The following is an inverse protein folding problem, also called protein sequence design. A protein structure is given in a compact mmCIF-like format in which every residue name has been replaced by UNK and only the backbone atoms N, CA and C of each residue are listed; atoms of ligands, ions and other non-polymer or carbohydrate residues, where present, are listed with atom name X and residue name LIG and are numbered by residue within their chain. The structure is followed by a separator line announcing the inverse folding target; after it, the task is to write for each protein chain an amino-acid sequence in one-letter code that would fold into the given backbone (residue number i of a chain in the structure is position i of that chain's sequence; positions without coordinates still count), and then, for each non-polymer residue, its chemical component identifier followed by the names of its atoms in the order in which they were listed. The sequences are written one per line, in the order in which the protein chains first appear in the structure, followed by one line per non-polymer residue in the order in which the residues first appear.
data_IF_030352617925
#
_entry.id   IF_030352617925
#
_cell.length_a   1.000
_cell.length_b   1.000
_cell.length_c   1.000
_cell.angle_alpha   90.00
_cell.angle_beta   90.00
_cell.angle_gamma   90.00
#
_symmetry.space_group_name_H-M   'P 1'
#
loop_
_entity.id
_entity.type
_entity.pdbx_description
1 polymer ?
#
# COMPACT_ATOMS: atom_id res chain seq x y z
N UNK A 1 6.74 -2.83 7.50
CA UNK A 1 5.65 -2.29 7.69
C UNK A 1 6.30 -1.12 8.71
N UNK A 2 5.00 -0.54 8.69
CA UNK A 2 5.02 0.99 9.97
C UNK A 2 3.49 1.01 10.47
N UNK A 3 3.33 0.98 11.43
CA UNK A 3 2.40 0.65 12.16
C UNK A 3 2.09 1.94 13.34
N UNK A 4 1.12 2.93 13.10
CA UNK A 4 0.88 4.17 13.84
C UNK A 4 -0.60 4.41 14.48
N UNK A 5 -0.38 4.55 15.48
CA UNK A 5 -1.40 4.71 16.74
C UNK A 5 -1.42 6.28 17.19
N UNK A 6 -2.88 7.02 17.12
CA UNK A 6 -3.15 7.95 17.81
C UNK A 6 -4.11 7.98 18.77
N UNK A 7 -3.56 8.41 20.05
CA UNK A 7 -5.13 7.90 20.79
C UNK A 7 -5.33 9.49 21.51
N UNK A 8 -5.32 10.32 20.80
CA UNK A 8 -5.67 11.41 21.22
C UNK A 8 -7.44 11.99 20.72
N UNK A 9 -8.20 11.34 21.73
CA UNK A 9 -9.77 11.70 21.73
C UNK A 9 -10.33 12.42 22.53
N UNK A 10 -10.84 13.61 22.30
CA UNK A 10 -11.56 14.30 23.46
C UNK A 10 -13.22 13.90 23.02
N UNK A 11 -13.84 14.41 24.22
CA UNK A 11 -15.50 14.44 24.26
C UNK A 11 -15.69 16.41 23.89
N UNK A 12 -16.13 16.57 22.78
CA UNK A 12 -16.59 18.01 23.23
C UNK A 12 -18.38 17.76 23.28
N UNK A 13 -18.83 19.42 23.46
CA UNK A 13 -20.12 19.69 24.20
C UNK A 13 -20.27 19.87 22.48
N UNK A 14 -21.63 19.13 21.68
CA UNK A 14 -22.29 19.67 20.24
C UNK A 14 -22.65 21.24 20.67
N UNK A 15 -22.11 22.21 21.17
CA UNK A 15 -23.35 23.71 21.20
C UNK A 15 -22.91 24.54 19.75
N UNK A 16 -22.58 24.19 18.76
CA UNK A 16 -22.59 24.62 16.79
C UNK A 16 -23.16 23.37 16.64
N UNK A 17 -23.99 23.11 17.05
CA UNK A 17 -25.28 22.10 16.18
C UNK A 17 -24.41 21.40 15.32
N UNK A 18 -23.61 20.97 14.91
CA UNK A 18 -22.77 20.24 14.05
C UNK A 18 -23.77 18.69 13.80
N UNK A 19 -24.12 18.71 12.18
CA UNK A 19 -24.78 17.83 11.63
C UNK A 19 -24.05 16.39 11.71
N UNK A 20 -24.22 15.47 11.86
CA UNK A 20 -23.38 13.86 11.81
C UNK A 20 -23.91 13.42 10.07
N UNK A 21 -22.42 13.01 9.52
CA UNK A 21 -22.21 12.18 7.93
C UNK A 21 -21.27 11.17 8.31
N UNK A 22 -21.99 10.07 7.58
CA UNK A 22 -21.20 9.04 7.09
C UNK A 22 -20.70 9.63 5.84
N UNK A 23 -19.55 8.96 5.43
CA UNK A 23 -18.23 9.41 4.14
C UNK A 23 -18.11 7.87 3.48
N UNK A 24 -18.47 7.53 2.86
CA UNK A 24 -17.96 6.30 2.53
C UNK A 24 -17.55 6.46 0.71
N UNK A 25 -16.86 5.21 0.49
CA UNK A 25 -15.85 4.92 -0.61
C UNK A 25 -15.98 3.83 -1.02
N UNK A 26 -16.31 3.14 -1.52
CA UNK A 26 -15.88 2.13 -2.48
C UNK A 26 -16.00 1.83 -4.23
N UNK A 27 -15.87 0.36 -4.39
CA UNK A 27 -15.48 0.15 -5.60
C UNK A 27 -14.60 0.99 -6.48
N UNK A 28 -13.33 1.49 -5.98
CA UNK A 28 -12.41 2.10 -6.63
C UNK A 28 -11.21 0.63 -7.52
N UNK A 29 -10.90 1.02 -8.17
CA UNK A 29 -9.62 0.60 -9.37
C UNK A 29 -9.24 -0.69 -8.03
N UNK A 30 -8.54 0.10 -7.07
CA UNK A 30 -7.77 -0.86 -6.25
C UNK A 30 -6.34 -1.03 -7.19
N UNK A 31 -5.38 -1.96 -6.44
CA UNK A 31 -4.23 -2.70 -7.39
C UNK A 31 -3.10 -3.07 -5.86
N UNK A 32 -1.85 -3.40 -6.58
CA UNK A 32 -0.62 -3.68 -5.47
C UNK A 32 -0.20 -2.86 -5.09
N UNK A 33 0.17 -2.54 -4.00
CA UNK A 33 0.86 -1.30 -3.61
C UNK A 33 2.53 -1.19 -3.80
N UNK A 34 2.92 -2.33 -4.70
CA UNK A 34 4.10 -2.19 -5.28
C UNK A 34 4.18 -2.21 -6.81
N UNK A 35 3.45 -3.32 -7.25
CA UNK A 35 3.58 -3.05 -8.60
C UNK A 35 2.42 -2.15 -9.75
N UNK A 36 1.55 -1.97 -9.02
CA UNK A 36 0.65 -1.16 -9.20
C UNK A 36 1.00 0.51 -8.60
N UNK A 37 1.71 0.64 -7.99
CA UNK A 37 2.02 2.25 -6.92
C UNK A 37 2.45 3.21 -7.73
N UNK A 38 2.41 3.24 -9.33
CA UNK A 38 3.18 4.39 -9.85
C UNK A 38 1.93 4.71 -10.85
N UNK A 39 0.65 3.88 -10.85
CA UNK A 39 -0.40 4.09 -11.93
C UNK A 39 -1.12 5.03 -11.26
N UNK A 40 -0.76 5.83 -10.77
CA UNK A 40 -2.06 6.66 -10.02
C UNK A 40 -3.30 6.34 -9.40
N UNK A 41 -3.59 5.01 -9.16
CA UNK A 41 -4.63 4.68 -8.42
C UNK A 41 -5.08 5.51 -7.23
N UNK A 42 -6.31 5.74 -7.08
CA UNK A 42 -6.32 6.33 -5.70
C UNK A 42 -6.46 5.71 -4.89
N UNK A 43 -6.25 6.46 -3.61
CA UNK A 43 -6.25 5.98 -2.37
C UNK A 43 -7.87 6.51 -1.68
N UNK A 44 -8.47 5.47 -0.94
CA UNK A 44 -9.50 5.79 -0.84
C UNK A 44 -9.30 6.59 0.49
N UNK A 45 -8.12 6.52 1.37
CA UNK A 45 -8.08 6.92 2.75
C UNK A 45 -7.53 7.93 2.60
N UNK A 46 -6.94 8.50 1.22
CA UNK A 46 -6.31 9.56 1.10
C UNK A 46 -7.59 10.81 0.31
N UNK A 47 -9.07 9.84 -0.25
CA UNK A 47 -9.69 11.05 -0.87
C UNK A 47 -10.58 10.92 0.47
N UNK A 48 -11.50 10.22 1.49
CA UNK A 48 -11.74 10.59 2.13
C UNK A 48 -11.14 11.31 3.16
N UNK A 49 -10.04 11.57 4.08
CA UNK A 49 -9.21 12.55 4.73
C UNK A 49 -9.21 13.79 3.97
N UNK A 50 -9.25 13.80 2.73
CA UNK A 50 -9.37 15.86 1.44
C UNK A 50 -10.38 16.06 2.20
N UNK A 51 -11.82 15.12 1.70
CA UNK A 51 -13.15 15.43 1.92
C UNK A 51 -13.09 15.94 3.42
N UNK A 52 -13.26 15.12 4.32
CA UNK A 52 -12.99 15.70 5.17
C UNK A 52 -12.34 17.19 6.41
N UNK A 53 -11.19 16.93 5.76
CA UNK A 53 -10.60 18.49 5.46
C UNK A 53 -11.13 19.78 4.99
N UNK A 54 -11.79 19.96 3.86
CA UNK A 54 -12.38 20.29 2.87
C UNK A 54 -13.92 21.22 3.66
N UNK A 55 -14.42 20.25 4.55
CA UNK A 55 -15.19 20.58 5.10
C UNK A 55 -15.03 20.90 6.57
N UNK A 56 -14.22 21.11 7.15
CA UNK A 56 -13.43 20.94 8.70
C UNK A 56 -14.33 19.98 9.75
N UNK A 57 -14.17 18.88 8.85
CA UNK A 57 -15.00 18.09 9.63
C UNK A 57 -14.18 17.70 10.95
N UNK A 58 -15.07 17.11 12.13
CA UNK A 58 -14.11 16.52 13.11
C UNK A 58 -14.72 15.00 12.94
N UNK A 59 -13.72 14.40 13.22
CA UNK A 59 -13.54 12.72 13.27
C UNK A 59 -14.42 11.90 14.20
N UNK A 60 -15.00 11.20 13.93
CA UNK A 60 -15.64 10.41 15.03
C UNK A 60 -15.46 9.13 14.51
N UNK A 61 -14.99 8.55 14.02
CA UNK A 61 -14.66 7.16 13.37
C UNK A 61 -13.99 7.16 11.87
N UNK A 62 -13.17 6.27 11.61
CA UNK A 62 -12.94 5.76 10.23
C UNK A 62 -12.41 4.37 10.35
N UNK A 63 -12.66 3.59 9.36
CA UNK A 63 -12.34 2.79 9.12
C UNK A 63 -12.26 1.82 7.62
N UNK A 64 -11.10 1.21 6.87
CA UNK A 64 -10.48 1.13 5.44
C UNK A 64 -9.42 0.56 5.33
N UNK A 65 -9.61 -0.09 4.05
CA UNK A 65 -7.90 -1.03 3.84
C UNK A 65 -8.09 -1.96 3.78
N UNK A 66 -8.14 -3.03 3.00
CA UNK A 66 -8.42 -4.82 2.68
C UNK A 66 -7.07 -5.39 3.57
N UNK A 67 -5.41 -4.89 2.54
CA UNK A 67 -4.44 -5.56 3.11
C UNK A 67 -3.21 -4.93 2.98
N UNK A 68 -2.22 -4.51 3.76
CA UNK A 68 -1.19 -4.26 4.00
C UNK A 68 -0.37 -4.12 2.67
N UNK A 69 -0.60 -4.90 1.60
CA UNK A 69 0.07 -4.78 0.15
C UNK A 69 -0.78 -3.97 -1.09
N UNK A 70 -2.18 -3.76 -0.43
CA UNK A 70 -2.72 -3.22 -1.73
C UNK A 70 -3.20 -1.80 -1.25
N UNK A 71 -3.50 -1.29 -2.21
CA UNK A 71 -3.71 -0.14 -2.57
C UNK A 71 -5.49 0.25 -1.92
N UNK A 72 -6.03 1.10 -0.63
CA UNK A 72 -7.28 1.16 -0.32
C UNK A 72 -8.25 1.40 -0.95
N UNK A 73 -9.45 0.83 -1.50
CA UNK A 73 -10.74 0.89 -1.91
C UNK A 73 -11.86 0.67 -1.65
N UNK A 74 -11.72 0.23 0.21
CA UNK A 74 -13.00 0.66 0.81
C UNK A 74 -12.93 1.18 2.00
N UNK A 75 -13.35 2.76 1.72
CA UNK A 75 -12.84 3.28 3.49
C UNK A 75 -14.31 3.84 3.79
N UNK A 76 -14.65 3.74 5.09
CA UNK A 76 -15.70 4.30 5.61
C UNK A 76 -15.50 5.65 7.06
N UNK A 77 -16.00 6.24 6.64
CA UNK A 77 -15.94 7.54 8.29
C UNK A 77 -17.08 8.10 8.91
N UNK A 78 -17.29 8.26 10.10
CA UNK A 78 -18.14 9.55 10.55
C UNK A 78 -17.95 10.72 10.72
N UNK A 79 -18.11 11.76 10.30
CA UNK A 79 -18.01 12.97 10.87
C UNK A 79 -18.82 14.11 11.07
N UNK A 80 -18.67 14.91 12.42
CA UNK A 80 -19.11 16.43 12.39
C UNK A 80 -18.94 17.12 11.98
N UNK A 81 -20.31 17.73 10.96
CA UNK A 81 -20.19 19.08 10.53
C UNK A 81 -20.28 19.90 10.42
N UNK A 82 -20.47 21.17 10.87
CA UNK A 82 -21.22 22.18 10.59
C UNK A 82 -21.97 22.75 8.51
N UNK A 83 -20.94 22.12 7.75
CA UNK A 83 -21.01 22.47 6.27
C UNK A 83 -21.16 20.92 5.90
N UNK A 84 -22.32 20.99 4.80
CA UNK A 84 -22.69 19.82 4.17
C UNK A 84 -21.04 18.91 3.71
N UNK A 85 -20.31 18.09 3.25
CA UNK A 85 -19.31 18.12 2.74
C UNK A 85 -20.03 17.68 1.24
N UNK A 86 -18.89 17.31 0.28
CA UNK A 86 -19.11 17.48 -1.10
C UNK A 86 -18.27 16.34 -1.55
N UNK A 87 -18.83 15.30 -2.47
CA UNK A 87 -17.86 14.31 -2.67
C UNK A 87 -17.25 14.44 -3.57
N UNK A 88 -15.36 14.43 -3.13
CA UNK A 88 -14.24 14.37 -3.92
C UNK A 88 -14.10 13.64 -5.22
N UNK A 89 -15.28 12.46 -5.47
CA UNK A 89 -14.80 11.31 -5.84
C UNK A 89 -16.04 10.72 -6.76
N UNK A 90 -16.61 9.85 -7.13
CA UNK A 90 -17.94 9.75 -8.19
C UNK A 90 -18.24 8.25 -7.81
N UNK A 91 -17.47 7.66 -6.77
CA UNK A 91 -17.19 6.16 -6.33
C UNK A 91 -17.39 6.86 -4.62
N UNK A 92 -18.06 8.30 -4.34
CA UNK A 92 -17.88 8.37 -2.75
C UNK A 92 -19.28 8.80 -2.17
N UNK A 93 -19.91 8.33 -1.65
CA UNK A 93 -21.63 8.30 -1.21
C UNK A 93 -21.54 9.20 0.07
N UNK A 94 -22.24 10.00 0.50
CA UNK A 94 -22.16 10.86 1.69
C UNK A 94 -23.85 11.14 2.24
N UNK A 95 -24.23 10.79 3.16
CA UNK A 95 -25.32 10.28 3.88
C UNK A 95 -25.57 11.35 5.64
N UNK A 96 -26.09 12.02 5.55
CA UNK A 96 -26.47 12.61 6.68
C UNK A 96 -27.25 11.80 7.59
N UNK A 97 -26.93 11.55 8.68
CA UNK A 97 -27.29 10.50 9.82
C UNK A 97 -28.62 11.33 10.60
N UNK A 98 -29.26 11.19 10.73
CA UNK A 98 -31.02 11.47 11.65
C UNK A 98 -30.54 11.30 12.96
N UNK A 99 -29.24 11.42 13.53
CA UNK A 99 -29.07 11.48 15.00
C UNK A 99 -28.56 12.57 15.60
N UNK A 100 -28.93 13.12 16.83
CA UNK A 100 -28.23 14.42 17.29
C UNK A 100 -27.81 13.74 18.97
N UNK A 101 -26.57 14.25 19.19
CA UNK A 101 -25.54 14.07 20.06
C UNK A 101 -25.28 15.33 20.76
N UNK A 102 -25.14 15.69 22.47
CA UNK A 102 -25.04 17.06 22.67
C UNK A 102 -23.44 16.93 23.31
N UNK A 103 -23.43 15.78 23.05
CA UNK A 103 -21.31 15.13 23.13
C UNK A 103 -21.39 14.64 21.90
N UNK A 104 -19.77 15.23 21.53
CA UNK A 104 -18.96 14.42 20.37
C UNK A 104 -17.89 14.02 20.92
N UNK A 105 -17.62 12.61 20.14
CA UNK A 105 -16.60 11.95 20.83
C UNK A 105 -15.46 11.83 19.54
N UNK A 106 -14.26 13.04 19.57
CA UNK A 106 -13.82 13.51 18.30
C UNK A 106 -12.32 13.06 18.81
N UNK A 107 -12.11 12.69 17.20
CA UNK A 107 -9.93 12.72 17.19
C UNK A 107 -9.63 14.10 17.26
N UNK A 108 -8.57 14.11 17.28
CA UNK A 108 -7.22 15.20 17.15
C UNK A 108 -7.17 15.41 15.42
N UNK A 109 -7.66 16.92 15.07
CA UNK A 109 -7.78 17.16 13.96
C UNK A 109 -6.30 17.03 13.07
N UNK A 110 -5.25 16.86 13.81
CA UNK A 110 -3.93 16.05 13.19
C UNK A 110 -3.77 14.69 12.66
N UNK A 111 -4.98 13.88 13.07
CA UNK A 111 -5.24 13.15 12.59
C UNK A 111 -5.40 12.78 11.13
N UNK A 112 -6.03 13.74 10.59
CA UNK A 112 -6.43 14.49 9.46
C UNK A 112 -5.46 15.33 8.34
N UNK A 113 -4.92 15.91 9.10
CA UNK A 113 -4.26 16.40 8.66
C UNK A 113 -2.83 15.82 8.26
N UNK A 114 -2.35 15.22 9.15
CA UNK A 114 -1.48 14.00 8.69
C UNK A 114 -1.69 13.15 7.74
N UNK A 115 -3.00 12.59 7.51
CA UNK A 115 -3.28 11.55 6.48
C UNK A 115 -2.99 12.19 5.38
N UNK A 116 -3.61 13.86 5.07
CA UNK A 116 -3.87 14.62 4.25
C UNK A 116 -2.42 15.25 3.35
N UNK A 117 -1.45 15.48 4.96
CA UNK A 117 -0.03 16.26 4.27
C UNK A 117 0.77 14.63 4.02
N UNK A 118 0.56 13.83 4.40
CA UNK A 118 1.60 12.68 3.95
C UNK A 118 1.86 12.26 2.63
N UNK A 119 2.68 12.42 1.83
CA UNK A 119 3.05 12.26 0.87
C UNK A 119 3.27 10.49 0.71
N UNK A 120 1.96 9.76 0.04
CA UNK A 120 1.55 8.41 -0.53
C UNK A 120 2.25 8.21 -1.68
N UNK A 121 2.86 6.89 -2.05
CA UNK A 121 2.94 6.61 -3.11
C UNK A 121 4.26 6.56 -3.45
N UNK A 122 4.55 6.71 -4.60
CA UNK A 122 6.14 6.67 -5.19
C UNK A 122 6.70 7.95 -4.58
N UNK A 123 8.19 7.67 -4.02
CA UNK A 123 9.31 8.64 -3.37
C UNK A 123 10.49 9.16 -4.45
N UNK A 124 10.98 7.62 -5.01
CA UNK A 124 11.82 7.72 -5.97
C UNK A 124 11.71 7.02 -6.99
N UNK A 125 12.47 7.12 -8.22
CA UNK A 125 12.23 6.71 -9.34
C UNK A 125 13.92 5.91 -10.09
N UNK A 126 13.25 4.53 -10.02
CA UNK A 126 15.06 4.25 -10.44
C UNK A 126 15.24 4.23 -12.30
N UNK A 127 15.89 5.18 -12.45
CA UNK A 127 16.09 6.30 -13.99
C UNK A 127 17.32 5.48 -14.68
N UNK A 128 17.68 4.32 -14.33
CA UNK A 128 18.60 3.12 -15.15
C UNK A 128 17.42 1.67 -15.08
N UNK A 129 16.56 1.56 -14.58
CA UNK A 129 16.21 0.30 -14.52
C UNK A 129 14.17 0.65 -15.47
N UNK A 130 14.05 2.18 -14.92
CA UNK A 130 12.87 2.74 -15.31
C UNK A 130 11.47 2.30 -14.43
N UNK A 131 11.89 1.63 -13.37
CA UNK A 131 10.75 1.34 -12.34
C UNK A 131 10.83 1.76 -11.21
N UNK A 132 9.74 1.64 -10.26
CA UNK A 132 9.65 2.66 -9.12
C UNK A 132 10.86 2.14 -8.06
N UNK A 133 11.82 3.04 -7.78
CA UNK A 133 12.77 2.63 -6.77
C UNK A 133 12.23 2.63 -5.05
N UNK A 134 11.30 3.35 -4.43
CA UNK A 134 10.99 3.70 -3.16
C UNK A 134 10.14 4.25 -3.65
N UNK A 135 8.92 3.68 -2.25
CA UNK A 135 7.23 3.73 -2.39
C UNK A 135 7.22 3.67 -0.84
N UNK A 136 5.81 4.48 -0.58
CA UNK A 136 5.06 3.93 0.78
C UNK A 136 3.27 3.98 0.22
N UNK A 137 2.61 3.01 0.87
CA UNK A 137 1.35 3.10 0.86
C UNK A 137 0.95 3.11 2.09
N UNK A 138 -0.33 3.98 1.98
CA UNK A 138 -1.56 4.06 3.61
C UNK A 138 -2.11 2.79 3.18
N UNK A 139 -2.04 1.81 3.91
CA UNK A 139 -2.65 0.59 3.29
C UNK A 139 -3.71 0.28 4.56
N UNK A 140 -3.81 0.52 5.91
CA UNK A 140 -5.09 0.68 6.62
C UNK A 140 -5.15 1.45 7.29
N UNK A 141 -6.47 2.09 7.57
CA UNK A 141 -6.80 2.80 8.70
C UNK A 141 -8.11 2.38 9.59
N UNK A 142 -8.12 2.25 10.68
CA UNK A 142 -9.23 1.99 11.76
C UNK A 142 -9.22 2.08 13.14
N UNK A 143 -10.65 2.83 13.64
CA UNK A 143 -10.48 3.16 14.21
C UNK A 143 -11.01 1.96 15.42
N UNK A 144 -10.42 2.15 16.61
CA UNK A 144 -11.08 1.09 17.84
C UNK A 144 -11.14 1.71 19.12
N UNK A 145 -11.15 1.16 20.29
CA UNK A 145 -11.02 1.65 21.53
C UNK A 145 -9.57 2.31 22.21
N UNK A 146 -8.86 1.97 21.62
CA UNK A 146 -7.36 2.37 22.05
C UNK A 146 -7.00 4.04 20.80
N UNK A 147 -7.91 4.28 20.12
CA UNK A 147 -7.42 5.33 19.23
C UNK A 147 -7.42 4.50 17.71
N UNK A 148 -7.10 5.68 16.53
CA UNK A 148 -6.70 5.45 15.70
C UNK A 148 -5.45 4.81 15.05
N UNK A 149 -5.37 3.44 14.68
CA UNK A 149 -4.54 2.91 13.55
C UNK A 149 -4.51 3.13 12.09
N UNK A 150 -3.09 3.23 11.62
CA UNK A 150 -2.55 3.49 10.31
C UNK A 150 -1.34 2.66 9.91
N UNK A 151 -1.80 1.67 9.43
CA UNK A 151 -0.54 1.00 8.71
C UNK A 151 -0.38 1.12 7.15
N UNK A 152 1.20 1.06 7.70
CA UNK A 152 1.65 1.98 5.88
C UNK A 152 3.04 0.67 5.71
N UNK A 153 2.70 0.20 4.62
CA UNK A 153 3.87 -0.10 3.85
C UNK A 153 4.97 0.53 2.89
N UNK A 154 6.00 0.04 3.45
CA UNK A 154 7.23 0.85 2.73
C UNK A 154 8.00 -0.19 1.87
N UNK A 155 8.87 0.32 0.99
CA UNK A 155 8.96 -0.56 -0.71
C UNK A 155 10.09 0.11 -1.00
N UNK A 156 11.82 -0.01 -1.03
CA UNK A 156 12.68 -0.15 -1.90
C UNK A 156 13.79 -0.93 -2.94
N UNK A 157 14.08 -0.85 -3.82
CA UNK A 157 15.09 -1.53 -4.33
C UNK A 157 16.70 -1.67 -3.55
N UNK A 158 16.64 -0.63 -2.78
CA UNK A 158 17.78 -1.02 -1.70
C UNK A 158 17.72 -0.75 -0.24
N UNK A 159 18.50 -1.19 0.32
CA UNK A 159 18.30 -1.26 1.80
C UNK A 159 18.66 0.02 2.45
N UNK A 160 19.39 0.67 2.38
CA UNK A 160 19.10 2.09 2.66
C UNK A 160 18.20 3.64 2.80
N UNK A 161 17.90 3.37 1.27
CA UNK A 161 17.00 3.90 1.06
C UNK A 161 15.35 3.40 1.99
N UNK A 162 15.19 2.02 1.76
CA UNK A 162 14.27 1.66 3.15
C UNK A 162 14.47 2.10 4.38
N UNK A 163 15.83 2.38 4.89
CA UNK A 163 15.82 2.49 6.23
C UNK A 163 15.76 4.30 6.03
N UNK A 164 15.85 4.77 5.19
CA UNK A 164 15.47 6.78 5.03
C UNK A 164 14.11 6.61 5.16
N UNK A 165 13.54 6.21 3.74
CA UNK A 165 12.02 6.31 4.30
C UNK A 165 11.22 6.06 5.76
N UNK A 166 11.76 4.65 5.85
CA UNK A 166 11.28 4.49 7.47
C UNK A 166 11.21 5.74 8.55
N UNK A 167 12.57 5.78 8.53
CA UNK A 167 13.17 7.06 9.54
C UNK A 167 12.47 8.42 9.05
N UNK A 168 12.22 9.09 7.73
CA UNK A 168 11.26 10.31 7.39
C UNK A 168 10.31 9.67 7.80
N UNK A 169 9.16 8.64 7.82
CA UNK A 169 7.69 8.47 8.07
C UNK A 169 7.67 8.35 9.49
N UNK A 170 8.61 7.75 10.13
CA UNK A 170 8.52 7.41 11.63
C UNK A 170 8.57 8.89 12.16
N UNK A 171 9.29 10.37 11.44
CA UNK A 171 9.24 11.37 12.09
C UNK A 171 8.39 12.27 11.62
N UNK A 172 8.15 11.92 10.40
CA UNK A 172 6.89 12.75 10.22
C UNK A 172 5.69 12.66 10.84
N UNK A 173 5.00 10.97 11.28
CA UNK A 173 3.86 10.44 11.75
C UNK A 173 4.18 10.92 13.54
N UNK A 174 5.31 11.10 13.90
CA UNK A 174 5.40 11.18 15.45
C UNK A 174 4.95 13.26 15.62
N UNK A 175 5.29 13.97 14.48
CA UNK A 175 5.14 15.50 14.55
C UNK A 175 3.62 15.61 14.30
N UNK A 176 2.42 14.51 14.20
CA UNK A 176 1.17 14.40 14.04
C UNK A 176 0.61 13.56 15.69
N UNK A 177 1.58 13.13 16.30
CA UNK A 177 1.06 12.77 17.97
C UNK A 177 1.27 11.35 17.76
N UNK A 178 1.42 10.54 16.40
CA UNK A 178 1.34 9.49 16.48
C UNK A 178 2.56 8.43 17.00
N UNK A 179 2.25 7.22 18.03
CA UNK A 179 2.95 6.09 18.56
C UNK A 179 3.31 5.70 17.51
N UNK A 180 4.67 5.21 17.11
CA UNK A 180 4.84 4.51 15.53
C UNK A 180 5.83 3.23 16.36
N UNK A 181 5.61 1.82 15.62
CA UNK A 181 6.36 0.61 15.94
C UNK A 181 6.21 0.29 14.30
N UNK A 182 7.74 -0.35 14.38
CA UNK A 182 7.79 -0.92 12.81
C UNK A 182 8.05 -2.82 13.24
N UNK A 183 7.11 -3.66 12.14
CA UNK A 183 7.45 -4.94 12.15
C UNK A 183 7.42 -5.70 11.06
N UNK A 184 8.03 -6.46 10.75
CA UNK A 184 8.12 -7.10 9.44
C UNK A 184 8.77 -6.79 8.32
N UNK A 185 10.07 -6.54 8.75
CA UNK A 185 11.05 -6.08 7.76
C UNK A 185 11.82 -7.31 6.72
N UNK A 186 11.59 -6.77 5.36
CA UNK A 186 11.22 -7.59 4.58
C UNK A 186 12.69 -7.14 3.78
N UNK A 187 13.87 -7.43 3.24
CA UNK A 187 15.33 -7.07 2.72
C UNK A 187 15.09 -6.83 1.14
N UNK A 188 15.44 -5.20 0.82
CA UNK A 188 15.47 -4.69 -0.82
C UNK A 188 15.81 -6.01 -1.30
N UNK A 189 14.77 -5.82 -2.53
CA UNK A 189 15.65 -6.96 -3.89
C UNK A 189 16.10 -6.24 -4.51
N UNK A 190 17.72 -5.83 -5.00
CA UNK A 190 17.91 -5.36 -5.90
C UNK A 190 18.02 -6.15 -7.38
N UNK A 191 17.93 -5.70 -8.47
CA UNK A 191 17.53 -6.67 -9.86
C UNK A 191 19.39 -7.51 -10.11
N UNK A 192 19.73 -8.33 -10.40
CA UNK A 192 21.32 -8.59 -10.48
C UNK A 192 20.91 -9.96 -11.45
N UNK A 193 21.77 -9.07 -12.60
CA UNK A 193 21.95 -9.90 -14.18
C UNK A 193 23.22 -10.57 -13.99
N UNK A 194 23.28 -11.68 -13.96
CA UNK A 194 24.28 -12.47 -13.86
C UNK A 194 24.07 -13.84 -14.87
N UNK A 195 25.39 -14.55 -14.86
CA UNK A 195 24.76 -15.84 -15.70
C UNK A 195 23.95 -16.98 -15.50
N UNK A 196 24.01 -17.05 -14.60
CA UNK A 196 22.66 -18.01 -13.70
C UNK A 196 21.46 -17.21 -14.26
N UNK A 197 20.80 -16.06 -14.38
CA UNK A 197 19.96 -15.77 -14.66
C UNK A 197 19.89 -15.54 -16.36
N UNK A 198 21.01 -15.32 -16.99
CA UNK A 198 20.90 -15.45 -18.38
C UNK A 198 20.67 -16.67 -19.08
N UNK A 199 21.21 -17.91 -18.14
CA UNK A 199 21.01 -19.57 -18.45
C UNK A 199 19.64 -19.27 -18.51
N UNK A 200 18.80 -18.93 -17.48
CA UNK A 200 17.45 -19.16 -17.31
C UNK A 200 16.90 -18.47 -18.63
N UNK A 201 16.97 -17.37 -18.99
CA UNK A 201 15.89 -16.41 -20.37
C UNK A 201 16.36 -17.40 -20.97
N UNK A 202 18.12 -17.85 -21.47
CA UNK A 202 18.02 -18.66 -22.63
C UNK A 202 17.23 -20.34 -22.73
N UNK A 203 16.72 -20.83 -21.63
CA UNK A 203 16.19 -22.03 -21.70
C UNK A 203 14.86 -21.77 -21.80
N UNK A 204 14.24 -20.33 -20.89
CA UNK A 204 12.75 -19.74 -21.24
C UNK A 204 12.73 -19.36 -22.45
N UNK A 205 13.43 -18.45 -23.46
CA UNK A 205 13.49 -18.35 -24.93
C UNK A 205 13.13 -19.42 -25.82
N UNK A 206 13.41 -20.89 -25.41
CA UNK A 206 12.85 -21.89 -26.39
C UNK A 206 11.32 -22.44 -25.87
N UNK A 207 10.98 -21.91 -24.97
CA UNK A 207 9.63 -22.09 -25.07
C UNK A 207 8.59 -20.70 -25.24
N UNK A 208 9.50 -19.91 -25.15
CA UNK A 208 8.97 -18.28 -25.30
C UNK A 208 9.66 -17.34 -25.86
N UNK A 209 9.99 -16.96 -27.01
CA UNK A 209 10.94 -16.37 -28.28
C UNK A 209 11.21 -15.31 -27.63
N UNK A 210 9.77 -14.51 -26.90
CA UNK A 210 9.38 -12.97 -26.69
C UNK A 210 9.32 -12.83 -24.85
N UNK A 211 10.17 -14.16 -24.26
CA UNK A 211 10.98 -13.70 -23.12
C UNK A 211 11.85 -12.53 -22.19
N UNK A 212 12.02 -11.80 -21.46
CA UNK A 212 12.90 -11.47 -21.17
C UNK A 212 13.38 -11.01 -19.95
N UNK A 213 14.32 -10.62 -19.28
CA UNK A 213 14.57 -10.28 -17.77
C UNK A 213 13.63 -9.13 -17.20
N UNK A 214 12.77 -8.48 -16.05
CA UNK A 214 12.38 -7.42 -15.72
C UNK A 214 12.59 -7.10 -14.49
N UNK A 215 12.96 -5.90 -14.30
CA UNK A 215 12.47 -5.50 -12.52
C UNK A 215 11.04 -4.96 -12.32
N UNK A 216 10.96 -5.64 -11.29
CA UNK A 216 9.49 -4.80 -10.85
C UNK A 216 9.93 -4.84 -9.21
N UNK A 217 8.73 -3.63 -8.59
CA UNK A 217 8.84 -3.22 -7.77
C UNK A 217 7.81 -3.93 -6.66
N UNK A 218 8.27 -4.95 -6.14
CA UNK A 218 7.75 -6.34 -5.33
C UNK A 218 8.78 -6.63 -4.26
N UNK A 219 8.34 -7.03 -3.37
CA UNK A 219 9.31 -8.00 -2.29
C UNK A 219 8.71 -9.56 -2.54
N UNK A 220 10.00 -10.33 -2.80
CA UNK A 220 10.42 -10.96 -3.82
C UNK A 220 10.84 -12.29 -2.15
N UNK A 221 10.57 -13.56 -2.39
CA UNK A 221 11.27 -14.55 -1.31
C UNK A 221 12.62 -14.58 -2.09
N UNK A 222 13.30 -14.41 -3.50
CA UNK A 222 14.56 -14.46 -3.68
C UNK A 222 15.04 -13.39 -2.54
N UNK A 223 15.25 -12.56 -2.24
CA UNK A 223 15.48 -11.35 -1.28
C UNK A 223 15.83 -12.15 -0.43
N UNK A 224 14.67 -12.63 0.59
CA UNK A 224 15.48 -12.83 1.99
C UNK A 224 16.56 -14.60 1.94
N UNK A 225 16.48 -14.91 0.29
CA UNK A 225 17.63 -15.96 0.27
C UNK A 225 18.84 -15.33 0.09
N UNK A 226 19.08 -14.39 -0.61
CA UNK A 226 20.26 -13.59 -0.96
C UNK A 226 20.36 -12.65 0.14
N UNK A 227 19.63 -12.41 1.19
CA UNK A 227 20.10 -11.43 2.41
C UNK A 227 20.56 -12.69 3.22
N UNK A 228 20.02 -13.66 3.37
CA UNK A 228 20.78 -14.80 4.00
C UNK A 228 22.37 -15.34 3.96
N UNK A 229 22.23 -15.53 2.06
CA UNK A 229 23.24 -16.54 1.41
C UNK A 229 23.52 -15.50 0.25
N UNK A 230 24.52 -14.44 0.82
CA UNK A 230 24.97 -13.32 -0.35
C UNK A 230 25.39 -13.90 -1.49
N UNK A 231 26.39 -15.10 -1.36
CA UNK A 231 26.97 -16.20 -2.42
C UNK A 231 26.44 -16.58 -3.23
N UNK A 232 24.73 -16.73 -2.80
CA UNK A 232 23.76 -17.92 -4.01
C UNK A 232 23.58 -16.82 -5.04
N UNK A 233 23.34 -17.33 -6.29
CA UNK A 233 22.64 -16.83 -6.96
C UNK A 233 21.01 -17.13 -7.40
N UNK A 234 20.29 -16.24 -7.64
CA UNK A 234 19.14 -16.37 -7.17
C UNK A 234 18.10 -15.98 -8.73
N UNK A 235 17.29 -16.38 -9.31
CA UNK A 235 15.91 -15.74 -10.22
C UNK A 235 14.92 -16.17 -9.66
N UNK A 236 13.92 -15.61 -10.32
CA UNK A 236 12.32 -15.46 -9.94
C UNK A 236 11.28 -15.54 -11.04
N UNK A 237 11.04 -16.59 -11.31
CA UNK A 237 10.03 -16.84 -12.54
C UNK A 237 8.76 -17.74 -12.22
N UNK A 238 7.55 -17.27 -13.23
CA UNK A 238 6.79 -17.80 -12.74
C UNK A 238 5.23 -17.65 -13.63
N UNK A 239 4.31 -18.71 -13.77
CA UNK A 239 3.07 -18.05 -14.40
C UNK A 239 2.90 -16.41 -15.02
N UNK A 240 2.16 -16.70 -15.81
CA UNK A 240 1.29 -14.96 -15.80
C UNK A 240 -0.20 -15.01 -14.91
N UNK A 241 -0.02 -13.89 -14.45
CA UNK A 241 -0.83 -13.78 -13.38
C UNK A 241 -1.24 -12.46 -13.42
N UNK A 242 -2.64 -12.40 -13.48
CA UNK A 242 -3.49 -11.04 -13.53
C UNK A 242 -4.12 -10.75 -12.35
N UNK A 243 -3.88 -9.37 -12.12
CA UNK A 243 -4.50 -9.04 -10.61
C UNK A 243 -4.22 -9.74 -9.25
N UNK A 244 -2.40 -9.82 -8.97
CA UNK A 244 -2.37 -10.49 -8.00
C UNK A 244 -3.21 -10.05 -7.06
N UNK A 245 -3.17 -10.43 -5.71
CA UNK A 245 -3.89 -10.23 -4.49
C UNK A 245 -5.55 -9.76 -4.66
N UNK A 246 -6.08 -9.73 -5.99
CA UNK A 246 -7.36 -9.16 -6.08
C UNK A 246 -8.66 -10.09 -6.43
N UNK A 247 -9.76 -9.89 -5.80
CA UNK A 247 -10.64 -10.96 -5.86
C UNK A 247 -10.67 -11.44 -7.23
N UNK A 248 -10.76 -10.71 -8.31
CA UNK A 248 -10.27 -11.04 -9.87
C UNK A 248 -8.86 -11.83 -10.19
N UNK A 249 -8.29 -11.86 -9.19
CA UNK A 249 -7.19 -13.03 -9.68
C UNK A 249 -7.16 -14.22 -10.08
N UNK A 250 -6.00 -14.09 -11.90
CA UNK A 250 -6.15 -15.12 -12.43
C UNK A 250 -4.86 -16.07 -13.03
N UNK A 251 -4.72 -16.83 -13.15
CA UNK A 251 -3.86 -17.35 -13.82
C UNK A 251 -3.97 -18.37 -15.37
N UNK A 252 -3.12 -18.07 -15.74
CA UNK A 252 -2.44 -18.33 -17.19
C UNK A 252 -2.27 -20.37 -17.22
N UNK A 253 -3.25 -20.94 -17.29
CA UNK A 253 -2.75 -22.62 -17.26
C UNK A 253 -1.97 -22.67 -18.10
N UNK A 254 -1.98 -22.30 -19.56
CA UNK A 254 -1.03 -22.31 -20.58
C UNK A 254 0.16 -21.97 -20.00
N UNK A 255 0.75 -20.80 -19.51
CA UNK A 255 1.90 -20.52 -18.52
C UNK A 255 2.52 -21.28 -17.52
N UNK A 256 1.55 -21.96 -16.90
CA UNK A 256 1.76 -22.94 -15.66
C UNK A 256 2.50 -24.03 -16.56
N UNK A 257 1.74 -24.36 -17.56
CA UNK A 257 2.30 -25.46 -18.51
C UNK A 257 3.95 -25.05 -18.73
N UNK A 258 3.91 -24.35 -19.21
CA UNK A 258 5.72 -23.84 -20.07
C UNK A 258 6.19 -23.51 -18.90
N UNK A 259 6.07 -22.75 -17.86
CA UNK A 259 7.02 -22.78 -16.27
C UNK A 259 7.65 -24.02 -16.01
N UNK A 260 6.50 -25.10 -15.71
CA UNK A 260 6.85 -26.24 -15.83
C UNK A 260 7.49 -26.78 -16.58
N UNK A 261 7.93 -26.81 -18.13
CA UNK A 261 8.78 -27.27 -18.84
C UNK A 261 10.02 -26.87 -18.90
N UNK A 262 9.64 -25.07 -18.46
CA UNK A 262 10.87 -24.32 -18.16
C UNK A 262 12.09 -25.15 -17.10
N UNK A 263 11.24 -25.16 -15.87
CA UNK A 263 12.04 -25.67 -14.76
C UNK A 263 12.77 -27.19 -14.77
N UNK A 264 12.08 -28.16 -15.74
CA UNK A 264 12.16 -29.27 -16.00
C UNK A 264 13.95 -29.14 -16.85
N UNK A 265 13.26 -27.98 -17.64
CA UNK A 265 14.79 -28.28 -18.69
C UNK A 265 16.32 -27.45 -18.10
N UNK A 266 15.73 -26.47 -17.16
CA UNK A 266 16.94 -26.05 -16.32
C UNK A 266 17.16 -26.79 -15.28
N UNK A 267 16.63 -27.84 -15.27
CA UNK A 267 17.30 -28.53 -14.14
C UNK A 267 18.35 -29.85 -14.46
N UNK A 268 17.84 -30.56 -16.43
CA UNK A 268 18.97 -31.19 -16.67
C UNK A 268 19.78 -30.44 -17.37
N UNK A 269 19.79 -29.26 -17.51
CA UNK A 269 21.37 -28.73 -18.13
C UNK A 269 21.75 -28.37 -17.08
N UNK A 270 21.64 -28.13 -15.99
CA UNK A 270 22.51 -27.47 -14.32
C UNK A 270 23.32 -29.21 -13.93
N UNK A 271 22.93 -30.53 -14.65
CA UNK A 271 23.30 -31.59 -14.09
C UNK A 271 24.41 -32.25 -15.35
N UNK A 272 25.00 -31.26 -16.18
CA UNK A 272 26.09 -31.15 -17.34
C UNK A 272 27.00 -30.38 -16.57
#
# INVERSE_FOLDING_TARGET
DIFATNKNKKIIPNTDNLDLYEISISKLQGGHSGVDIDKNIPNGIKLIAQTIKECEGKLLDINGGERINSIPVNVKAIIASATTPIASHENMLIEKIEAKSEHLNVFDDKVIDCICDFQNGVRAMNEELKVVQTSINIAIIKTDVNGIKIELSARSMDNEDLKDIKFETIKELRNYNFDVTTKGKYPAWKPDINEFTSKILEVYKEFNPNASLEAIHAGLECAIFKDKYPHIKVASIGPTIKFPHAIKEQVSITAVKNVYKVIKQILVEMEK
#
